data_IF_644482053867
#
_entry.id   IF_644482053867
#
_cell.length_a   1.000
_cell.length_b   1.000
_cell.length_c   1.000
_cell.angle_alpha   90.00
_cell.angle_beta   90.00
_cell.angle_gamma   90.00
#
_symmetry.space_group_name_H-M   'P 1'
#
loop_
_entity.id
_entity.type
_entity.pdbx_description
1 polymer ?
#
# COMPACT_ATOMS: atom_id res chain seq x y z
N UNK A 1 9.08 -45.50 10.67
CA UNK A 1 10.20 -44.53 10.46
C UNK A 1 9.74 -44.24 8.82
N UNK A 2 9.48 -45.35 7.95
CA UNK A 2 8.71 -45.20 6.58
C UNK A 2 7.19 -43.69 6.89
N UNK A 3 6.55 -44.05 7.82
CA UNK A 3 5.36 -43.12 8.17
C UNK A 3 5.63 -41.80 8.23
N UNK A 4 6.73 -41.27 8.80
CA UNK A 4 7.02 -40.12 9.23
C UNK A 4 8.00 -39.31 7.57
N UNK A 5 8.61 -40.26 6.94
CA UNK A 5 9.39 -39.56 5.96
C UNK A 5 8.02 -39.22 5.18
N UNK A 6 7.12 -39.93 4.89
CA UNK A 6 6.06 -39.42 4.21
C UNK A 6 5.47 -38.21 4.07
N UNK A 7 5.12 -38.24 5.62
CA UNK A 7 4.67 -36.78 6.03
C UNK A 7 5.18 -35.49 6.01
N UNK A 8 7.10 -35.36 6.12
CA UNK A 8 7.98 -34.79 6.44
C UNK A 8 7.92 -34.42 4.62
N UNK A 9 8.01 -34.90 3.56
CA UNK A 9 8.07 -35.49 2.25
C UNK A 9 6.29 -34.12 1.91
N UNK A 10 5.19 -34.24 2.54
CA UNK A 10 4.47 -33.56 2.50
C UNK A 10 4.50 -32.11 3.25
N UNK A 11 4.70 -31.78 4.09
CA UNK A 11 5.36 -31.06 4.83
C UNK A 11 6.21 -29.71 3.88
N UNK A 12 7.49 -30.41 2.98
CA UNK A 12 8.31 -29.77 2.16
C UNK A 12 7.70 -29.64 0.58
N UNK A 13 6.89 -29.87 0.01
CA UNK A 13 5.76 -29.65 -0.87
C UNK A 13 5.26 -27.92 -0.88
N UNK A 14 5.05 -27.44 0.30
CA UNK A 14 4.77 -26.08 -0.06
C UNK A 14 5.42 -25.17 -0.34
N UNK A 15 5.08 -24.61 -1.88
CA UNK A 15 5.76 -23.44 -2.60
C UNK A 15 5.21 -22.02 -1.66
N UNK A 16 6.03 -21.25 -0.76
CA UNK A 16 5.84 -19.80 -0.21
C UNK A 16 5.82 -19.00 -1.83
N UNK A 17 4.89 -18.26 -1.81
CA UNK A 17 4.86 -17.00 -2.59
C UNK A 17 5.17 -15.99 -1.66
N UNK A 18 6.28 -15.49 -1.85
CA UNK A 18 6.76 -13.87 -1.24
C UNK A 18 7.06 -12.81 -1.91
N UNK A 19 6.54 -11.74 -2.24
CA UNK A 19 6.78 -10.42 -3.32
C UNK A 19 8.27 -9.75 -2.89
N UNK A 20 9.10 -9.69 -3.95
CA UNK A 20 10.36 -9.15 -3.70
C UNK A 20 10.05 -7.53 -4.48
N UNK A 21 9.54 -6.89 -3.63
CA UNK A 21 9.83 -5.21 -4.14
C UNK A 21 11.10 -4.86 -3.47
N UNK A 22 11.51 -4.11 -4.87
CA UNK A 22 13.17 -3.71 -4.72
C UNK A 22 13.07 -2.09 -3.97
N UNK A 23 13.76 -1.79 -3.29
CA UNK A 23 13.72 -0.45 -2.58
C UNK A 23 14.05 0.36 -3.57
N UNK A 24 13.48 1.33 -4.14
CA UNK A 24 13.68 2.06 -4.38
C UNK A 24 12.79 4.00 -3.87
N UNK A 25 13.49 4.93 -4.65
CA UNK A 25 12.71 6.08 -4.01
C UNK A 25 11.52 6.46 -4.39
N UNK A 26 11.05 7.37 -3.91
CA UNK A 26 9.38 7.70 -3.74
C UNK A 26 9.03 7.99 -5.21
N UNK A 27 9.85 9.40 -5.99
CA UNK A 27 10.00 9.76 -6.63
C UNK A 27 9.98 8.35 -7.95
N UNK A 28 10.63 7.65 -7.72
CA UNK A 28 10.98 7.14 -9.24
C UNK A 28 9.57 5.61 -8.79
N UNK A 29 8.77 5.52 -7.27
CA UNK A 29 7.77 4.64 -7.63
C UNK A 29 6.39 5.60 -8.28
N UNK A 30 6.43 6.86 -7.88
CA UNK A 30 5.64 7.45 -8.40
C UNK A 30 5.50 7.82 -9.73
N UNK A 31 6.70 8.14 -10.54
CA UNK A 31 6.97 7.96 -11.88
C UNK A 31 6.60 6.59 -12.36
N UNK A 32 6.54 5.31 -11.85
CA UNK A 32 6.47 4.11 -12.19
C UNK A 32 4.97 3.70 -12.34
N UNK A 33 4.30 4.51 -11.29
CA UNK A 33 2.42 4.09 -10.70
C UNK A 33 2.25 5.08 -12.08
N UNK A 34 2.66 6.41 -12.31
CA UNK A 34 1.90 6.96 -13.57
C UNK A 34 1.79 6.76 -14.69
N UNK A 35 2.78 5.97 -15.17
CA UNK A 35 3.34 5.21 -16.23
C UNK A 35 2.35 3.98 -16.21
N UNK A 36 2.52 3.14 -15.42
CA UNK A 36 1.89 1.92 -15.54
C UNK A 36 0.29 1.55 -15.14
N UNK A 37 -0.59 2.93 -14.61
CA UNK A 37 -1.51 2.86 -13.89
C UNK A 37 -2.44 2.63 -14.80
N UNK A 38 -3.20 2.00 -15.16
CA UNK A 38 -4.69 2.47 -16.29
C UNK A 38 -5.48 3.56 -15.48
N UNK A 39 -5.52 3.77 -14.15
CA UNK A 39 -6.34 4.70 -13.24
C UNK A 39 -5.83 4.71 -12.19
N UNK A 40 -6.36 5.94 -11.99
CA UNK A 40 -5.47 6.89 -11.01
C UNK A 40 -6.73 8.07 -10.05
N UNK A 41 -7.19 7.73 -9.06
CA UNK A 41 -8.23 8.41 -8.58
C UNK A 41 -8.03 8.60 -6.95
N UNK A 42 -8.77 9.20 -6.23
CA UNK A 42 -9.32 9.10 -5.04
C UNK A 42 -10.00 8.61 -4.97
N UNK A 43 -10.57 7.46 -3.88
CA UNK A 43 -11.59 7.02 -3.32
C UNK A 43 -12.10 6.96 -2.63
N UNK A 44 -13.07 6.54 -2.51
CA UNK A 44 -13.44 6.38 -0.67
C UNK A 44 -13.84 4.76 -0.83
N UNK A 45 -13.11 3.74 0.00
CA UNK A 45 -13.50 2.23 0.48
C UNK A 45 -14.29 2.17 1.20
N UNK A 46 -15.69 1.58 0.78
CA UNK A 46 -16.96 1.56 1.65
C UNK A 46 -17.35 0.08 1.83
N UNK A 47 -16.51 -0.80 1.48
CA UNK A 47 -16.74 -1.77 1.97
C UNK A 47 -15.49 -2.79 1.72
N UNK A 48 -15.27 -3.92 2.73
CA UNK A 48 -14.18 -4.37 2.86
C UNK A 48 -14.48 -6.22 3.17
N UNK A 49 -14.64 -7.29 2.45
CA UNK A 49 -14.61 -8.43 2.66
C UNK A 49 -13.16 -9.39 2.73
N UNK A 50 -12.87 -9.90 4.19
CA UNK A 50 -11.97 -10.33 4.29
C UNK A 50 -12.03 -11.88 3.87
N UNK A 51 -12.93 -12.59 3.47
CA UNK A 51 -13.13 -13.89 3.16
C UNK A 51 -13.18 -13.77 1.91
N UNK A 52 -13.38 -13.19 0.90
CA UNK A 52 -13.40 -13.00 -0.46
C UNK A 52 -11.79 -12.46 -1.05
N UNK A 53 -11.29 -11.58 -0.31
CA UNK A 53 -10.23 -10.56 -0.22
C UNK A 53 -10.85 -9.55 -1.44
N UNK A 54 -11.82 -9.39 -1.20
CA UNK A 54 -12.08 -8.05 -2.33
C UNK A 54 -12.84 -6.87 -1.46
N UNK A 55 -12.75 -6.01 -2.42
CA UNK A 55 -13.38 -4.65 -1.67
C UNK A 55 -14.57 -4.08 -2.55
N UNK A 56 -14.79 -3.11 -2.31
CA UNK A 56 -15.51 -1.95 -3.07
C UNK A 56 -15.03 -0.20 -2.77
N UNK A 57 -14.48 0.30 -4.17
CA UNK A 57 -13.86 1.51 -3.93
C UNK A 57 -15.00 2.69 -4.73
N UNK A 58 -15.39 3.61 -4.09
CA UNK A 58 -16.14 5.13 -4.63
C UNK A 58 -15.35 6.09 -5.44
N UNK A 59 -15.37 6.27 -6.93
CA UNK A 59 -14.69 7.24 -7.09
C UNK A 59 -14.97 8.75 -6.85
N UNK A 60 -14.40 9.39 -5.85
CA UNK A 60 -14.83 10.72 -5.31
C UNK A 60 -13.77 11.95 -5.91
N UNK A 61 -13.28 11.66 -7.10
CA UNK A 61 -12.05 13.01 -7.39
C UNK A 61 -10.79 11.57 -8.23
N UNK A 62 -10.87 11.78 -10.07
CA UNK A 62 -10.23 11.34 -10.84
C UNK A 62 -8.68 12.22 -11.04
N UNK A 63 -7.66 11.84 -11.01
CA UNK A 63 -6.59 12.58 -11.13
C UNK A 63 -5.79 11.87 -12.34
N UNK A 64 -6.04 11.57 -13.25
CA UNK A 64 -5.91 10.72 -14.54
C UNK A 64 -7.41 11.59 -15.81
N UNK A 65 -7.97 11.95 -14.99
CA UNK A 65 -9.25 12.19 -16.05
C UNK A 65 -10.04 11.33 -16.91
N UNK A 66 -9.25 9.98 -16.75
CA UNK A 66 -10.17 8.84 -17.45
C UNK A 66 -11.70 8.33 -16.15
N UNK A 67 -11.35 8.48 -15.30
CA UNK A 67 -12.14 7.73 -13.91
C UNK A 67 -13.34 9.31 -13.70
N UNK A 68 -14.65 8.14 -13.59
CA UNK A 68 -15.75 9.02 -13.74
C UNK A 68 -16.47 9.00 -11.91
N UNK A 69 -16.38 10.13 -11.50
CA UNK A 69 -16.57 10.21 -9.91
C UNK A 69 -17.96 9.71 -9.88
N UNK A 70 -18.28 8.97 -9.07
CA UNK A 70 -19.29 8.53 -8.58
C UNK A 70 -19.49 6.72 -9.09
N UNK A 71 -18.50 6.42 -9.83
CA UNK A 71 -18.38 5.25 -10.62
C UNK A 71 -17.55 4.43 -9.13
N UNK A 72 -18.36 3.23 -9.25
CA UNK A 72 -17.59 2.29 -7.69
C UNK A 72 -17.23 0.78 -8.28
N UNK A 73 -15.98 0.53 -8.17
CA UNK A 73 -15.10 -0.52 -8.69
C UNK A 73 -15.27 -1.55 -7.07
N UNK A 74 -15.56 -3.08 -8.17
CA UNK A 74 -14.84 -4.00 -7.24
C UNK A 74 -14.01 -4.49 -7.12
N UNK A 75 -12.61 -4.20 -6.26
CA UNK A 75 -11.53 -4.82 -6.18
C UNK A 75 -11.06 -5.69 -5.49
N UNK A 76 -9.66 -6.15 -6.03
CA UNK A 76 -9.67 -7.84 -5.11
C UNK A 76 -8.25 -7.17 -4.90
N UNK A 77 -7.69 -7.92 -3.94
CA UNK A 77 -6.40 -7.96 -2.63
C UNK A 77 -6.07 -9.47 -3.30
N UNK A 78 -5.25 -9.19 -4.81
CA UNK A 78 -4.22 -10.42 -4.89
C UNK A 78 -3.36 -10.71 -4.23
N UNK A 79 -2.43 -12.06 -3.41
CA UNK A 79 -1.83 -12.47 -2.77
C UNK A 79 -1.38 -10.92 -1.57
N UNK A 80 -0.46 -12.01 -0.62
CA UNK A 80 -0.34 -11.01 0.54
C UNK A 80 0.67 -9.84 0.46
N UNK A 81 0.94 -9.65 -0.73
CA UNK A 81 1.44 -8.32 -1.41
C UNK A 81 0.89 -6.54 -0.84
N UNK A 82 1.71 -5.57 -0.64
CA UNK A 82 0.80 -4.32 -0.62
C UNK A 82 0.97 -3.82 -1.91
N UNK A 83 0.64 -3.13 -2.31
CA UNK A 83 -0.53 -2.29 -1.44
C UNK A 83 -1.37 -2.77 -1.19
N UNK A 84 -2.19 -3.08 -0.20
CA UNK A 84 -3.48 -3.93 0.74
C UNK A 84 -4.40 -3.37 1.49
N UNK A 85 -5.61 -3.48 1.14
CA UNK A 85 -7.12 -2.40 1.24
C UNK A 85 -7.61 -3.32 2.25
N UNK A 86 -7.34 -3.31 3.90
CA UNK A 86 -8.07 -3.90 4.99
C UNK A 86 -9.18 -2.85 6.07
N UNK A 87 -9.32 -1.59 5.46
CA UNK A 87 -9.70 -0.45 5.96
C UNK A 87 -10.76 0.29 5.43
N UNK A 88 -11.75 0.83 5.84
CA UNK A 88 -12.41 1.55 4.84
C UNK A 88 -12.05 3.17 4.97
N UNK A 89 -12.59 4.12 3.94
CA UNK A 89 -12.46 5.33 4.06
C UNK A 89 -11.64 5.68 2.80
N UNK A 90 -10.55 6.93 3.05
CA UNK A 90 -10.34 8.12 2.10
C UNK A 90 -9.06 7.29 1.69
N UNK A 91 -8.77 6.96 0.26
CA UNK A 91 -7.71 6.30 -0.81
C UNK A 91 -6.99 7.23 -1.55
N UNK A 92 -5.74 6.63 -2.10
CA UNK A 92 -5.40 7.03 -3.40
C UNK A 92 -4.72 5.96 -3.99
N UNK A 93 -5.77 5.61 -5.16
CA UNK A 93 -5.66 4.39 -6.03
C UNK A 93 -4.58 4.67 -7.30
N UNK A 94 -3.89 3.32 -7.53
CA UNK A 94 -3.18 3.18 -8.57
C UNK A 94 -3.42 2.29 -8.99
N UNK A 95 -3.73 1.76 -10.17
CA UNK A 95 -4.05 0.18 -10.60
C UNK A 95 -4.61 0.30 -12.25
N UNK A 96 -5.03 -0.94 -12.30
CA UNK A 96 -5.66 -1.12 -13.56
C UNK A 96 -6.62 -2.38 -13.53
N UNK A 97 -7.19 -2.61 -14.29
CA UNK A 97 -8.58 -3.63 -14.24
C UNK A 97 -7.52 -4.92 -14.90
N UNK A 98 -7.92 -5.94 -14.19
CA UNK A 98 -7.40 -7.40 -14.31
C UNK A 98 -8.99 -8.18 -14.14
N UNK A 99 -9.67 -9.13 -14.98
CA UNK A 99 -10.62 -10.28 -15.02
C UNK A 99 -11.83 -9.39 -14.40
N UNK A 100 -11.91 -8.05 -14.55
CA UNK A 100 -12.71 -7.46 -14.08
C UNK A 100 -13.02 -6.86 -12.92
N UNK A 101 -11.86 -7.05 -12.34
CA UNK A 101 -11.60 -6.54 -10.87
C UNK A 101 -10.61 -5.31 -11.07
N UNK A 102 -11.04 -3.99 -10.02
CA UNK A 102 -9.31 -3.24 -10.01
C UNK A 102 -8.41 -3.94 -9.67
N UNK A 103 -7.25 -3.87 -9.49
CA UNK A 103 -6.02 -4.49 -9.72
C UNK A 103 -5.24 -3.43 -9.21
N UNK A 104 -5.03 -3.45 -7.58
CA UNK A 104 -3.39 -2.11 -7.24
C UNK A 104 -2.47 -2.77 -7.80
N UNK A 105 -1.15 -2.05 -8.31
CA UNK A 105 -0.40 -2.22 -8.44
C UNK A 105 0.28 -2.42 -7.62
N UNK A 106 0.98 -4.21 -7.90
CA UNK A 106 1.93 -4.81 -7.08
C UNK A 106 3.43 -4.14 -6.55
N UNK A 107 3.69 -4.11 -5.31
CA UNK A 107 4.98 -2.84 -4.54
C UNK A 107 4.55 -1.22 -4.97
N UNK A 108 3.26 -1.25 -5.10
CA UNK A 108 2.75 -0.26 -5.46
C UNK A 108 2.36 0.91 -4.33
N UNK A 109 2.09 2.44 -4.60
CA UNK A 109 1.69 3.55 -3.54
C UNK A 109 0.62 3.70 -3.26
N UNK A 110 -0.50 2.71 -3.90
CA UNK A 110 -1.87 2.90 -3.45
C UNK A 110 -1.98 3.14 -1.40
N UNK A 111 -2.57 3.93 -0.77
CA UNK A 111 -2.77 4.31 0.29
C UNK A 111 -3.95 4.30 0.91
N UNK A 112 -4.11 4.91 2.44
CA UNK A 112 -4.83 5.36 2.79
C UNK A 112 -4.36 6.79 3.43
N UNK A 113 -6.03 7.51 3.60
CA UNK A 113 -5.22 9.15 3.97
C UNK A 113 -4.75 9.14 5.29
N UNK A 114 -5.50 8.35 5.92
CA UNK A 114 -5.60 7.95 7.97
C UNK A 114 -4.23 7.54 7.87
N UNK A 115 -3.84 6.52 7.30
CA UNK A 115 -2.15 5.91 7.71
C UNK A 115 -1.23 5.67 6.06
N UNK A 116 -0.96 7.33 5.27
CA UNK A 116 -0.34 7.26 4.12
C UNK A 116 1.18 6.77 4.17
N UNK A 117 1.65 5.66 5.65
CA UNK A 117 2.93 5.32 5.47
C UNK A 117 2.98 4.18 4.14
N UNK A 118 4.34 4.22 3.37
CA UNK A 118 4.72 3.77 2.56
C UNK A 118 6.15 2.81 3.56
N UNK A 119 6.04 1.35 2.69
CA UNK A 119 7.22 0.94 2.88
C UNK A 119 8.16 0.82 2.08
N UNK A 120 9.72 0.67 2.54
CA UNK A 120 10.32 -0.01 3.86
C UNK A 120 9.96 1.38 4.78
N UNK A 121 9.77 1.50 5.87
CA UNK A 121 10.53 2.33 7.37
C UNK A 121 11.55 2.59 7.07
N UNK A 122 11.87 3.72 7.10
CA UNK A 122 12.95 3.52 7.26
C UNK A 122 14.13 2.85 8.47
N UNK A 123 15.08 2.74 8.16
CA UNK A 123 15.60 1.45 9.34
C UNK A 123 15.58 2.47 10.79
N UNK A 124 14.95 1.59 11.74
CA UNK A 124 15.35 2.02 13.20
C UNK A 124 16.37 2.93 13.37
N UNK A 125 16.06 4.09 14.21
CA UNK A 125 16.82 4.63 14.60
C UNK A 125 17.94 4.03 15.54
N UNK A 126 19.60 4.17 15.14
CA UNK A 126 20.82 3.75 16.19
C UNK A 126 20.25 3.69 17.91
N UNK A 127 19.52 4.36 17.83
CA UNK A 127 19.27 5.46 19.56
C UNK A 127 18.19 3.97 20.09
N UNK A 128 17.88 2.86 19.35
CA UNK A 128 16.56 2.23 19.79
C UNK A 128 17.53 0.96 20.15
N UNK A 129 18.67 0.19 19.78
CA UNK A 129 19.61 -0.27 19.90
C UNK A 129 20.66 -0.64 21.12
N UNK A 130 20.76 0.93 21.69
CA UNK A 130 21.48 0.83 22.82
C UNK A 130 21.35 0.14 23.59
N UNK A 131 22.09 -0.68 24.47
CA UNK A 131 22.13 -0.69 25.65
C UNK A 131 21.92 -0.78 27.11
N UNK A 132 21.84 0.70 27.10
CA UNK A 132 21.22 1.04 28.23
C UNK A 132 19.84 2.06 28.44
N UNK A 133 19.11 1.69 27.42
CA UNK A 133 17.72 2.76 27.14
C UNK A 133 16.87 2.02 28.05
N UNK A 134 15.89 2.34 29.06
CA UNK A 134 14.94 1.83 29.93
C UNK A 134 13.53 1.87 28.61
N UNK A 135 13.06 0.37 28.70
CA UNK A 135 11.55 0.19 28.11
C UNK A 135 10.98 1.79 27.81
N UNK A 136 10.89 2.53 28.95
CA UNK A 136 10.01 4.11 28.75
C UNK A 136 10.22 4.70 27.83
N UNK A 137 11.88 4.74 27.40
CA UNK A 137 12.48 5.55 26.73
C UNK A 137 12.67 4.94 25.28
N UNK A 138 12.88 3.92 25.59
CA UNK A 138 12.24 2.90 23.79
C UNK A 138 11.61 3.16 23.58
N UNK A 139 10.35 3.40 24.26
CA UNK A 139 8.91 3.65 23.71
C UNK A 139 8.30 5.01 23.12
N UNK A 140 9.35 5.89 23.90
CA UNK A 140 9.17 7.26 23.42
C UNK A 140 9.79 7.35 21.99
N UNK A 141 11.15 7.09 21.94
CA UNK A 141 11.52 7.15 20.56
C UNK A 141 10.83 6.41 19.53
N UNK A 142 10.38 5.97 19.88
CA UNK A 142 9.75 4.63 18.19
C UNK A 142 8.33 4.94 18.61
N UNK A 143 7.23 5.91 19.40
CA UNK A 143 6.39 6.84 19.21
C UNK A 143 6.76 8.05 18.31
N UNK A 144 7.66 8.98 19.03
CA UNK A 144 8.12 10.45 17.94
C UNK A 144 8.79 10.14 16.88
N UNK A 145 9.51 8.60 16.44
CA UNK A 145 9.72 8.37 15.30
C UNK A 145 8.50 8.06 14.03
N UNK A 146 7.07 7.28 14.69
CA UNK A 146 6.50 6.94 14.16
C UNK A 146 5.64 8.44 13.46
N UNK A 147 5.73 9.42 14.83
CA UNK A 147 5.03 10.67 14.29
C UNK A 147 5.50 11.21 13.21
N UNK A 148 6.84 11.39 13.82
CA UNK A 148 7.19 12.01 12.57
C UNK A 148 7.70 11.50 11.22
N UNK A 149 7.07 10.05 10.84
CA UNK A 149 7.34 9.53 9.49
C UNK A 149 5.69 9.68 9.01
N UNK A 150 4.58 9.73 9.87
CA UNK A 150 3.43 10.05 9.91
C UNK A 150 3.25 11.51 9.12
N UNK A 151 4.16 12.27 9.91
CA UNK A 151 4.27 13.78 8.91
C UNK A 151 4.78 13.56 8.31
N UNK A 152 5.61 13.01 8.28
CA UNK A 152 6.39 13.43 6.24
C UNK A 152 5.68 12.39 5.42
N UNK A 153 4.79 11.45 5.65
CA UNK A 153 4.08 11.09 4.56
C UNK A 153 2.47 11.32 4.28
N UNK A 154 2.12 12.02 5.65
CA UNK A 154 1.29 13.16 5.00
C UNK A 154 1.44 14.27 3.95
N UNK A 155 2.87 14.90 3.98
CA UNK A 155 3.54 15.79 3.71
C UNK A 155 3.88 15.61 1.93
N UNK A 156 4.19 14.22 1.88
CA UNK A 156 4.44 13.64 0.64
C UNK A 156 3.05 13.60 0.09
N UNK A 157 2.20 13.16 0.10
CA UNK A 157 1.18 12.64 -0.36
C UNK A 157 0.24 13.56 -0.78
N UNK A 158 0.16 15.25 0.44
CA UNK A 158 0.08 16.31 -0.18
C UNK A 158 0.60 16.66 -1.73
N UNK A 159 1.76 16.81 -1.57
CA UNK A 159 2.40 17.73 -3.12
C UNK A 159 2.76 16.39 -4.09
N UNK A 160 2.34 14.94 -3.60
CA UNK A 160 1.79 14.23 -4.76
C UNK A 160 0.66 14.54 -5.16
N UNK A 161 -0.67 14.80 -4.78
CA UNK A 161 -1.90 15.14 -5.45
C UNK A 161 -1.43 16.66 -5.90
N UNK A 162 -0.83 17.45 -5.09
CA UNK A 162 -1.32 18.97 -6.08
C UNK A 162 -0.24 18.59 -7.65
N UNK A 163 0.66 17.91 -7.34
CA UNK A 163 1.82 17.64 -8.76
C UNK A 163 0.68 16.89 -9.80
N UNK A 164 -0.23 15.62 -9.37
CA UNK A 164 -0.83 14.74 -10.28
C UNK A 164 -2.37 15.40 -10.68
N UNK A 165 -3.27 16.80 -9.55
CA UNK A 165 -4.30 17.56 -10.32
C UNK A 165 -3.87 18.90 -11.22
N UNK A 166 -2.02 19.07 -10.73
CA UNK A 166 -1.72 19.77 -11.89
C UNK A 166 -1.45 19.42 -13.25
N UNK A 167 -1.16 17.81 -13.06
CA UNK A 167 -0.72 17.28 -14.59
C UNK A 167 -1.91 16.72 -15.42
N UNK A 168 -3.19 16.39 -14.59
CA UNK A 168 -4.73 16.85 -15.23
C UNK A 168 -4.66 17.52 -15.38
N UNK A 169 -5.32 18.77 -14.93
CA UNK A 169 -5.78 20.11 -15.84
C UNK A 169 -4.88 20.74 -17.00
N UNK A 170 -3.60 20.35 -16.97
CA UNK A 170 -2.39 20.47 -18.26
C UNK A 170 -2.94 19.26 -19.41
N UNK A 171 -3.26 18.32 -19.26
CA UNK A 171 -3.93 17.18 -20.50
C UNK A 171 -4.84 17.60 -20.71
#
# INVERSE_FOLDING_TARGET
>A
MKKYIAIILLLTSFKGIACTCAIKKLSELQKSEIENSECIFIGEVIEVNESDLTYKVKVTESLDGGDKVGTVYTGKNWKYCSPYISELGKWIIYGHMEGGFLRLNMCGISRSFENPIMNPIPLPSPELFEKNITEKERKKIFDKMQAENMKNALSDLELELKVLRKRRNEE
#
